data_IF_900263034172
#
_entry.id   IF_900263034172
#
_cell.length_a   1.000
_cell.length_b   1.000
_cell.length_c   1.000
_cell.angle_alpha   90.00
_cell.angle_beta   90.00
_cell.angle_gamma   90.00
#
_symmetry.space_group_name_H-M   'P 1'
#
loop_
_entity.id
_entity.type
_entity.pdbx_description
1 polymer ?
#
# COMPACT_ATOMS: atom_id res chain seq x y z
N UNK A 1 0.30 -2.12 22.84
CA UNK A 1 1.66 -2.43 22.03
C UNK A 1 1.01 -2.75 20.31
N UNK A 2 1.73 -2.27 19.32
CA UNK A 2 0.64 -1.91 18.13
C UNK A 2 2.52 -3.25 17.57
N UNK A 3 2.61 -4.74 17.45
CA UNK A 3 3.11 -5.12 17.11
C UNK A 3 3.83 -4.91 15.53
N UNK A 4 2.98 -4.19 14.75
CA UNK A 4 3.34 -4.12 13.55
C UNK A 4 4.46 -3.05 13.43
N UNK A 5 4.43 -2.15 14.24
CA UNK A 5 5.68 -1.42 14.24
C UNK A 5 6.95 -1.69 14.89
N UNK A 6 6.80 -2.67 14.84
CA UNK A 6 7.99 -3.59 15.47
C UNK A 6 8.76 -4.00 14.30
N UNK A 7 7.99 -4.29 12.97
CA UNK A 7 8.66 -4.62 11.80
C UNK A 7 8.78 -3.51 11.21
N UNK A 8 7.88 -2.41 11.35
CA UNK A 8 8.47 -0.69 10.31
C UNK A 8 9.95 -1.37 9.68
N UNK A 9 10.06 -0.76 8.76
CA UNK A 9 11.44 -0.56 7.70
C UNK A 9 10.93 -0.09 6.59
N UNK A 10 11.78 1.09 6.00
CA UNK A 10 10.93 1.97 5.06
C UNK A 10 11.51 0.98 3.74
N UNK A 11 10.39 1.13 2.74
CA UNK A 11 10.76 -0.33 1.52
C UNK A 11 10.15 -1.33 2.04
N UNK A 12 9.46 -1.67 2.93
CA UNK A 12 9.16 -3.10 3.06
C UNK A 12 7.55 -3.11 2.75
N UNK A 13 6.85 -3.70 2.29
CA UNK A 13 6.14 -4.03 1.37
C UNK A 13 5.02 -5.69 1.69
N UNK A 14 3.93 -5.92 2.59
CA UNK A 14 3.37 -6.73 3.18
C UNK A 14 1.58 -6.76 2.49
N UNK A 15 1.77 -8.29 1.94
CA UNK A 15 0.48 -8.54 1.66
C UNK A 15 -0.33 -9.65 2.00
N UNK A 16 -2.03 -9.69 1.65
CA UNK A 16 -2.40 -11.07 2.38
C UNK A 16 -2.52 -11.99 1.39
N UNK A 17 -3.27 -12.87 1.38
CA UNK A 17 -3.09 -13.96 0.22
C UNK A 17 -3.48 -13.77 -1.29
N UNK A 18 -4.59 -13.01 -0.82
CA UNK A 18 -5.37 -12.55 -2.36
C UNK A 18 -4.76 -11.51 -3.19
N UNK A 19 -3.56 -11.07 -2.97
CA UNK A 19 -3.39 -9.87 -3.44
C UNK A 19 -1.82 -9.64 -3.60
N UNK A 20 -1.74 -9.46 -5.46
CA UNK A 20 -0.54 -9.96 -5.92
C UNK A 20 0.49 -8.69 -6.55
N UNK A 21 1.70 -8.39 -6.21
CA UNK A 21 2.53 -7.44 -6.50
C UNK A 21 3.15 -7.53 -7.49
N UNK A 22 3.19 -6.80 -9.14
CA UNK A 22 4.37 -6.67 -9.78
C UNK A 22 4.72 -5.41 -9.55
N UNK A 23 6.22 -5.66 -10.30
CA UNK A 23 6.12 -3.71 -10.88
C UNK A 23 6.41 -3.11 -9.71
N UNK A 24 6.83 -3.78 -8.20
CA UNK A 24 7.07 -2.66 -7.26
C UNK A 24 8.20 -2.07 -7.18
N UNK A 25 8.09 -0.72 -7.09
CA UNK A 25 9.45 0.22 -6.78
C UNK A 25 8.82 1.24 -6.06
N UNK A 26 10.47 1.69 -5.33
CA UNK A 26 10.47 2.37 -4.13
C UNK A 26 11.24 3.84 -4.98
N UNK A 27 11.04 5.08 -4.53
CA UNK A 27 12.02 6.27 -5.51
C UNK A 27 13.58 6.06 -3.99
N UNK A 28 14.40 7.06 -4.27
CA UNK A 28 15.50 6.07 -3.54
C UNK A 28 15.21 6.96 -2.23
N UNK A 29 14.44 7.71 -1.86
CA UNK A 29 14.31 7.73 -0.50
C UNK A 29 12.79 7.63 0.40
N UNK A 30 12.30 6.30 -0.19
CA UNK A 30 11.35 5.66 0.32
C UNK A 30 9.90 6.70 0.36
N UNK A 31 9.77 7.86 -0.55
CA UNK A 31 8.88 8.85 -0.01
C UNK A 31 7.98 8.86 -1.05
N UNK A 32 8.29 7.85 -2.30
CA UNK A 32 7.13 7.70 -3.52
C UNK A 32 7.70 5.87 -3.63
N UNK A 33 5.88 5.44 -4.01
CA UNK A 33 5.97 4.05 -4.17
C UNK A 33 4.83 4.03 -5.58
N UNK A 34 5.65 2.91 -6.59
CA UNK A 34 3.99 2.16 -7.32
C UNK A 34 4.53 0.47 -7.20
N UNK A 35 3.01 0.35 -7.90
CA UNK A 35 3.43 -1.00 -8.32
C UNK A 35 2.34 -1.14 -8.93
N UNK A 36 2.04 -2.62 -9.70
CA UNK A 36 1.02 -2.89 -10.25
C UNK A 36 0.59 -4.42 -9.57
N UNK A 37 -1.29 -3.68 -9.26
CA UNK A 37 -1.39 -4.54 -8.21
C UNK A 37 -3.06 -5.58 -8.69
N UNK A 38 -2.74 -7.29 -8.85
CA UNK A 38 -3.79 -7.83 -8.97
C UNK A 38 -4.28 -8.97 -7.91
N UNK A 39 -5.35 -9.10 -7.48
CA UNK A 39 -6.15 -10.04 -7.06
C UNK A 39 -6.39 -11.35 -7.80
N UNK A 40 -6.71 -12.62 -6.96
CA UNK A 40 -7.25 -13.92 -6.92
C UNK A 40 -8.31 -13.47 -7.25
N UNK A 41 -8.85 -14.22 -8.53
CA UNK A 41 -10.62 -14.16 -8.64
C UNK A 41 -11.21 -15.06 -8.75
N UNK A 42 -10.61 -16.24 -7.89
CA UNK A 42 -11.42 -17.22 -7.34
C UNK A 42 -12.12 -17.40 -6.31
N UNK A 43 -12.20 -15.99 -5.54
CA UNK A 43 -13.09 -15.48 -4.33
C UNK A 43 -14.12 -14.17 -4.71
N UNK A 44 -14.94 -13.51 -4.70
CA UNK A 44 -15.70 -12.61 -4.69
C UNK A 44 -14.50 -11.47 -4.54
N UNK A 45 -14.99 -10.46 -5.22
CA UNK A 45 -14.75 -9.14 -5.15
C UNK A 45 -14.91 -8.59 -3.61
N UNK A 46 -13.96 -8.01 -3.24
CA UNK A 46 -14.15 -7.60 -1.57
C UNK A 46 -13.15 -6.82 -1.19
N UNK A 47 -12.96 -6.20 -0.26
CA UNK A 47 -12.10 -4.91 -0.02
C UNK A 47 -10.74 -6.25 0.81
N UNK A 48 -9.73 -5.20 0.17
CA UNK A 48 -8.37 -6.35 0.93
C UNK A 48 -7.73 -5.35 1.29
N UNK A 49 -6.66 -5.27 2.30
CA UNK A 49 -5.48 -4.72 2.95
C UNK A 49 -4.34 -5.42 2.74
N UNK A 50 -3.43 -3.80 2.48
CA UNK A 50 -1.61 -3.83 2.30
C UNK A 50 -1.70 -3.35 3.16
N UNK A 51 0.36 -3.76 3.64
CA UNK A 51 1.28 -2.41 4.59
C UNK A 51 2.02 -2.30 3.36
N UNK A 52 2.35 -0.90 3.31
CA UNK A 52 3.35 -0.13 2.57
C UNK A 52 4.55 0.72 3.41
N UNK A 53 5.62 0.23 3.93
CA UNK A 53 7.06 1.01 5.13
C UNK A 53 6.91 2.05 4.12
N UNK A 54 6.89 3.78 4.26
CA UNK A 54 7.84 4.49 3.59
C UNK A 54 8.53 5.60 4.50
N UNK A 55 8.88 6.02 4.04
CA UNK A 55 9.82 6.80 4.76
C UNK A 55 8.97 7.71 5.87
N UNK A 56 9.20 7.63 7.12
CA UNK A 56 8.62 7.95 8.21
C UNK A 56 8.44 9.85 8.49
N UNK A 57 8.85 10.73 7.42
CA UNK A 57 9.37 12.13 7.91
C UNK A 57 8.14 12.52 6.60
N UNK A 58 6.95 12.04 5.92
CA UNK A 58 6.33 12.58 5.60
C UNK A 58 5.09 11.99 5.40
N UNK A 59 4.06 12.85 5.12
CA UNK A 59 2.24 12.41 4.94
C UNK A 59 2.19 11.61 3.13
N UNK A 60 1.58 11.20 3.14
CA UNK A 60 0.91 10.43 1.98
C UNK A 60 -0.21 10.09 0.96
N UNK A 61 -0.71 10.45 -0.30
CA UNK A 61 -1.38 10.19 0.10
C UNK A 61 -1.78 9.09 -1.70
N UNK A 62 -2.60 8.17 -1.29
CA UNK A 62 -2.61 7.01 -1.78
C UNK A 62 -3.57 6.71 -2.77
N UNK A 63 -3.72 6.22 -4.12
CA UNK A 63 -3.76 6.51 -5.43
C UNK A 63 -4.46 4.98 -5.96
N UNK A 64 -5.27 4.38 -6.29
CA UNK A 64 -5.20 3.47 -6.48
C UNK A 64 -6.15 3.22 -8.11
N UNK A 65 -5.88 3.13 -9.38
CA UNK A 65 -6.37 3.63 -10.51
C UNK A 65 -6.68 5.21 -10.58
N UNK A 66 -6.25 5.70 -10.15
CA UNK A 66 -6.03 7.43 -9.89
C UNK A 66 -7.12 8.10 -8.70
N UNK A 67 -7.98 6.66 -8.17
CA UNK A 67 -8.40 7.53 -6.84
C UNK A 67 -8.02 7.17 -5.74
N UNK A 68 -8.73 8.29 -5.00
CA UNK A 68 -7.77 8.22 -3.49
C UNK A 68 -8.54 6.36 -3.17
N UNK A 69 -7.49 6.41 -2.04
CA UNK A 69 -8.24 4.93 -1.38
C UNK A 69 -8.14 5.21 0.33
N UNK A 70 -8.61 4.63 1.30
CA UNK A 70 -8.41 4.77 2.75
C UNK A 70 -7.49 4.36 2.83
N UNK A 71 -6.59 4.78 3.75
CA UNK A 71 -4.86 4.37 4.63
C UNK A 71 -4.96 5.28 5.52
N UNK A 72 -5.00 4.36 6.73
CA UNK A 72 -4.55 4.90 8.03
C UNK A 72 -2.76 4.80 7.98
N UNK A 73 -2.39 4.98 9.16
CA UNK A 73 -1.30 5.26 9.97
C UNK A 73 -0.94 5.26 11.39
N UNK A 74 -1.06 4.37 11.94
CA UNK A 74 -1.02 4.45 13.58
C UNK A 74 0.63 4.46 13.99
N UNK A 75 1.71 3.97 13.05
CA UNK A 75 3.10 4.64 13.18
C UNK A 75 3.55 5.23 11.83
N UNK A 76 3.97 6.58 12.34
CA UNK A 76 4.55 7.27 10.73
C UNK A 76 5.50 6.32 9.52
N UNK A 77 4.98 6.37 8.74
CA UNK A 77 5.32 5.87 7.13
C UNK A 77 4.73 4.40 7.27
N UNK A 78 3.90 3.98 7.83
CA UNK A 78 3.62 3.01 7.69
C UNK A 78 1.88 2.50 7.44
N UNK A 79 1.91 2.49 6.31
CA UNK A 79 0.76 2.95 5.22
C UNK A 79 -0.34 1.24 5.27
N UNK A 80 -1.36 1.54 6.15
CA UNK A 80 -2.48 0.39 6.07
C UNK A 80 -2.79 1.00 5.28
N UNK A 81 -3.47 0.19 3.83
CA UNK A 81 -4.19 0.82 2.83
C UNK A 81 -5.49 -0.44 2.54
N UNK A 82 -6.56 0.14 2.33
CA UNK A 82 -7.83 -0.66 2.11
C UNK A 82 -7.80 -0.27 0.57
N UNK A 83 -7.63 -1.80 -0.01
CA UNK A 83 -7.64 -1.59 -1.52
C UNK A 83 -9.54 -1.79 -1.89
N UNK A 84 -10.28 -1.35 -2.74
CA UNK A 84 -11.27 -1.00 -2.72
C UNK A 84 -11.79 -2.47 -3.41
N UNK A 85 -13.20 -3.14 -3.20
CA UNK A 85 -13.67 -4.23 -3.65
C UNK A 85 -13.53 -4.47 -5.47
N UNK A 86 -12.87 -5.26 -5.47
CA UNK A 86 -12.41 -5.54 -7.22
C UNK A 86 -11.47 -6.31 -7.31
N UNK A 87 -11.93 -7.55 -8.41
CA UNK A 87 -10.69 -8.34 -8.88
C UNK A 87 -10.14 -7.75 -10.05
N UNK A 88 -10.23 -6.39 -10.47
CA UNK A 88 -9.59 -5.69 -11.90
C UNK A 88 -8.11 -5.46 -11.11
N UNK A 89 -7.24 -5.46 -12.23
CA UNK A 89 -5.99 -5.54 -12.32
C UNK A 89 -5.94 -3.89 -12.03
N UNK A 90 -4.76 -3.50 -11.38
CA UNK A 90 -4.64 -1.97 -11.33
C UNK A 90 -3.46 -1.30 -10.88
N UNK A 91 -3.21 0.39 -11.11
CA UNK A 91 -1.75 1.00 -10.42
C UNK A 91 -1.80 1.21 -9.06
N UNK A 92 -1.21 0.71 -7.96
CA UNK A 92 -1.23 1.89 -6.82
C UNK A 92 0.22 2.71 -6.82
N UNK A 93 -0.28 3.96 -6.48
CA UNK A 93 0.63 5.16 -6.18
C UNK A 93 0.46 5.70 -5.33
N UNK A 94 1.59 5.71 -4.35
CA UNK A 94 1.37 6.65 -3.12
C UNK A 94 2.66 7.47 -3.58
N UNK A 95 2.39 8.96 -2.73
CA UNK A 95 3.43 9.92 -3.21
C UNK A 95 3.28 10.82 -2.07
N UNK A 96 4.63 11.35 -1.12
CA UNK A 96 4.46 12.60 -0.48
C UNK A 96 3.91 13.75 -0.70
N UNK A 97 2.99 14.02 0.43
CA UNK A 97 2.53 15.48 0.06
C UNK A 97 3.38 16.38 0.86
N UNK A 98 3.21 17.63 0.34
CA UNK A 98 4.55 18.50 0.84
C UNK A 98 3.15 19.65 2.11
#
# INVERSE_FOLDING_TARGET
LNWFAAYYKPGKVSTGFEVWITKSEFNNNNSGYKADISFDDSTKAHERCMIVCMDAGYKYEVLFNGKSVKSRSDHPGMLEITLPATNKTGELIIRALN
#
